data_IF_186941104848
#
_entry.id   IF_186941104848
#
_cell.length_a   1.000
_cell.length_b   1.000
_cell.length_c   1.000
_cell.angle_alpha   90.00
_cell.angle_beta   90.00
_cell.angle_gamma   90.00
#
_symmetry.space_group_name_H-M   'P 1'
#
loop_
_entity.id
_entity.type
_entity.pdbx_description
1 polymer ?
#
# COMPACT_ATOMS: atom_id res chain seq x y z
N UNK A 1 -9.15 4.49 -15.19
CA UNK A 1 -8.57 5.52 -15.19
C UNK A 1 -7.64 5.59 -14.09
N UNK A 2 -5.72 5.68 -14.06
CA UNK A 2 -5.04 5.14 -13.53
C UNK A 2 -4.64 5.81 -12.26
N UNK A 3 -5.10 5.15 -11.37
CA UNK A 3 -4.59 4.87 -9.58
C UNK A 3 -3.55 4.97 -9.18
N UNK A 4 -2.67 4.56 -10.27
CA UNK A 4 -1.35 4.31 -9.92
C UNK A 4 -0.56 5.89 -10.04
N UNK A 5 -0.90 6.56 -10.96
CA UNK A 5 -0.44 7.80 -11.40
C UNK A 5 -0.79 9.33 -10.47
N UNK A 6 -1.73 9.05 -9.96
CA UNK A 6 -2.05 10.18 -8.38
C UNK A 6 -1.41 9.80 -7.33
N UNK A 7 -0.57 8.12 -7.02
CA UNK A 7 -0.01 8.18 -5.72
C UNK A 7 1.24 8.68 -6.02
N UNK A 8 1.96 9.24 -5.12
CA UNK A 8 3.15 10.38 -4.62
C UNK A 8 3.49 8.85 -3.15
N UNK A 9 5.04 9.14 -3.54
CA UNK A 9 5.87 8.99 -2.43
C UNK A 9 5.63 10.01 -0.87
N UNK A 10 5.81 9.11 -0.14
CA UNK A 10 5.41 9.72 1.42
C UNK A 10 3.48 10.15 1.62
N UNK A 11 2.75 9.29 0.66
CA UNK A 11 1.14 9.50 0.84
C UNK A 11 0.65 9.08 2.00
N UNK A 12 0.10 9.31 2.81
CA UNK A 12 -0.78 8.68 4.17
C UNK A 12 -1.59 7.76 3.36
N UNK A 13 -1.63 6.66 4.14
CA UNK A 13 -2.50 4.99 3.52
C UNK A 13 -3.34 5.05 4.87
N UNK A 14 -4.72 5.19 4.11
CA UNK A 14 -6.04 5.28 5.23
C UNK A 14 -6.41 4.15 4.53
N UNK A 15 -7.16 2.73 5.42
CA UNK A 15 -7.86 2.12 5.73
C UNK A 15 -9.51 2.19 5.49
N UNK A 16 -9.92 1.70 4.49
CA UNK A 16 -11.66 1.43 5.15
C UNK A 16 -12.09 1.92 6.15
N UNK A 17 -11.71 1.42 7.02
CA UNK A 17 -12.12 2.22 8.69
C UNK A 17 -11.47 3.41 9.12
N UNK A 18 -11.01 3.92 8.18
CA UNK A 18 -10.17 5.42 8.59
C UNK A 18 -9.02 5.55 9.46
N UNK A 19 -8.68 4.06 9.98
CA UNK A 19 -7.44 4.26 10.38
C UNK A 19 -6.45 4.06 9.49
N UNK A 20 -4.94 4.89 9.88
CA UNK A 20 -4.01 4.79 9.14
C UNK A 20 -2.66 4.03 9.34
N UNK A 21 -2.64 3.47 7.90
CA UNK A 21 -2.17 2.36 7.91
C UNK A 21 -0.31 2.29 7.85
N UNK A 22 -0.28 3.36 6.96
CA UNK A 22 0.93 3.95 6.79
C UNK A 22 1.06 5.14 6.23
N UNK A 23 2.44 5.64 5.26
CA UNK A 23 2.71 6.16 4.38
C UNK A 23 3.21 5.34 3.11
N UNK A 24 3.08 6.19 1.66
CA UNK A 24 3.66 5.53 0.74
C UNK A 24 5.04 5.21 0.62
N UNK A 25 5.85 4.67 0.95
CA UNK A 25 7.39 4.46 0.25
C UNK A 25 7.39 4.71 -1.31
N UNK A 26 7.06 3.56 -2.13
CA UNK A 26 7.24 4.20 -3.40
C UNK A 26 6.20 3.17 -4.52
N UNK A 27 5.62 3.40 -5.48
CA UNK A 27 5.06 2.46 -6.24
C UNK A 27 5.94 2.02 -7.33
N UNK A 28 5.45 0.62 -7.30
CA UNK A 28 6.20 -0.75 -7.96
C UNK A 28 5.15 -1.11 -8.91
N UNK A 29 4.97 -0.64 -9.85
CA UNK A 29 4.14 -0.79 -11.39
C UNK A 29 2.62 -0.90 -10.87
N UNK A 30 2.37 -2.29 -10.12
CA UNK A 30 0.94 -2.47 -9.67
C UNK A 30 0.66 -2.50 -8.53
N UNK A 31 1.96 -2.46 -7.96
CA UNK A 31 1.92 -2.41 -6.56
C UNK A 31 2.51 -0.73 -5.69
N UNK A 32 2.42 -1.08 -4.24
CA UNK A 32 2.53 -0.14 -3.56
C UNK A 32 3.43 -0.39 -2.50
N UNK A 33 4.58 -0.19 -2.56
CA UNK A 33 5.20 0.00 -1.26
C UNK A 33 4.98 0.84 -0.13
N UNK A 34 5.00 0.20 0.93
CA UNK A 34 4.29 0.71 2.12
C UNK A 34 5.75 1.23 3.00
N UNK A 35 5.61 2.32 3.65
CA UNK A 35 6.58 2.45 4.77
C UNK A 35 6.93 1.57 5.70
N UNK A 36 8.13 1.14 6.23
CA UNK A 36 7.77 0.06 7.67
C UNK A 36 6.80 0.22 8.47
N UNK A 37 5.96 -0.29 9.14
CA UNK A 37 5.40 -0.61 10.65
C UNK A 37 6.22 -0.37 11.63
N UNK A 38 5.30 -0.43 12.57
CA UNK A 38 6.36 -0.60 14.11
C UNK A 38 7.15 -1.80 14.30
N UNK A 39 6.86 -2.88 13.40
CA UNK A 39 7.49 -3.86 13.58
C UNK A 39 8.93 -3.96 13.04
N UNK A 40 9.27 -3.37 12.01
CA UNK A 40 10.09 -3.09 10.75
C UNK A 40 9.71 -3.51 9.62
N UNK A 41 8.49 -4.09 9.74
CA UNK A 41 8.17 -4.65 8.08
C UNK A 41 7.71 -4.09 7.31
N UNK A 42 8.61 -4.35 5.77
CA UNK A 42 7.52 -3.54 4.60
C UNK A 42 5.93 -4.29 4.05
N UNK A 43 5.25 -3.73 3.59
CA UNK A 43 4.39 -4.10 3.00
C UNK A 43 3.73 -3.57 2.41
N UNK A 44 3.54 -4.43 1.13
CA UNK A 44 3.56 -4.27 -0.73
C UNK A 44 1.89 -4.41 -0.65
N UNK A 45 1.06 -3.77 -1.14
CA UNK A 45 -0.46 -3.75 -1.69
C UNK A 45 -0.56 -3.71 -2.82
N UNK A 46 -1.47 -4.35 -3.88
CA UNK A 46 -1.47 -4.34 -5.20
C UNK A 46 -2.67 -2.83 -5.30
N UNK A 47 -2.63 -2.12 -5.98
CA UNK A 47 -3.18 -1.16 -6.88
C UNK A 47 -4.85 -1.42 -6.60
N UNK A 48 -4.90 -2.40 -6.63
CA UNK A 48 -6.33 -3.43 -6.61
C UNK A 48 -6.69 -3.13 -5.51
N UNK A 49 -6.40 -3.01 -4.61
CA UNK A 49 -6.91 -2.67 -3.23
C UNK A 49 -7.15 -1.35 -2.56
N UNK A 50 -7.09 0.08 -3.89
CA UNK A 50 -6.96 1.01 -3.74
C UNK A 50 -8.25 1.66 -3.88
N UNK A 51 -9.12 2.20 -3.30
CA UNK A 51 -10.62 2.51 -4.00
C UNK A 51 -10.35 3.58 -4.46
N UNK A 52 -9.74 4.63 -4.07
CA UNK A 52 -9.53 5.98 -4.48
C UNK A 52 -8.11 6.75 -4.03
N UNK A 53 -7.52 7.57 -4.72
CA UNK A 53 -6.50 8.66 -4.38
C UNK A 53 -6.87 9.66 -4.44
N UNK A 54 -7.14 10.45 -2.99
CA UNK A 54 -7.05 12.15 -2.93
C UNK A 54 -5.58 12.42 -2.22
N UNK A 55 -5.99 13.38 -1.28
CA UNK A 55 -4.76 13.93 -0.43
C UNK A 55 -4.22 13.02 0.47
N UNK A 56 -4.68 11.24 0.45
CA UNK A 56 -4.19 10.49 0.77
C UNK A 56 -4.87 8.91 0.03
N UNK A 57 -4.46 8.37 0.35
CA UNK A 57 -4.45 6.73 -0.47
C UNK A 57 -5.40 5.79 0.30
N UNK A 58 -7.14 6.04 -0.31
CA UNK A 58 -7.78 5.24 0.44
C UNK A 58 -7.73 3.81 -0.29
N UNK A 59 -7.48 2.67 1.04
CA UNK A 59 -8.09 1.67 0.53
C UNK A 59 -9.76 1.02 0.15
N UNK A 60 -10.05 0.60 -0.39
CA UNK A 60 -11.28 -0.49 -0.09
C UNK A 60 -11.38 -1.25 0.88
N UNK A 61 -10.25 -1.82 1.58
CA UNK A 61 -10.33 -3.03 2.66
C UNK A 61 -10.03 -2.65 4.16
N UNK A 62 -10.96 -3.16 4.87
CA UNK A 62 -10.68 -2.74 6.34
C UNK A 62 -9.16 -3.31 6.85
N UNK A 63 -8.95 -2.73 8.44
CA UNK A 63 -7.30 -2.82 8.59
C UNK A 63 -7.10 -4.60 8.68
N UNK A 64 -8.15 -5.29 9.24
CA UNK A 64 -7.86 -7.16 9.16
C UNK A 64 -8.05 -7.51 7.74
N UNK A 65 -8.58 -7.01 6.92
CA UNK A 65 -8.41 -7.58 5.12
C UNK A 65 -7.33 -6.77 4.45
N UNK A 66 -6.45 -5.92 4.46
CA UNK A 66 -5.31 -5.40 4.42
C UNK A 66 -4.37 -6.22 4.77
N UNK A 67 -4.69 -6.69 6.34
CA UNK A 67 -3.63 -7.70 6.65
C UNK A 67 -3.89 -9.49 5.81
N UNK A 68 -4.58 -9.54 5.56
CA UNK A 68 -4.87 -10.65 4.49
C UNK A 68 -4.35 -10.57 3.05
N UNK A 69 -4.57 -9.25 3.00
CA UNK A 69 -4.07 -9.28 1.24
C UNK A 69 -2.97 -8.37 0.91
N UNK A 70 -2.26 -7.65 1.80
CA UNK A 70 -0.49 -7.20 1.99
C UNK A 70 0.35 -8.39 1.58
N UNK A 71 1.33 -8.24 1.22
CA UNK A 71 2.67 -9.16 1.31
C UNK A 71 3.40 -8.79 2.01
N UNK A 72 3.87 -9.43 2.78
CA UNK A 72 5.15 -9.03 3.83
C UNK A 72 6.36 -9.67 3.35
N UNK A 73 6.25 -9.99 2.09
CA UNK A 73 7.69 -10.36 1.03
C UNK A 73 7.16 -9.78 -0.29
N UNK A 74 8.74 -9.66 -0.75
CA UNK A 74 8.37 -8.27 -1.92
C UNK A 74 7.85 -9.50 -3.43
N UNK A 75 6.92 -9.25 -3.80
CA UNK A 75 6.20 -9.69 -5.08
C UNK A 75 7.29 -10.03 -6.15
N UNK A 76 8.54 -9.36 -6.61
CA UNK A 76 8.87 -9.58 -7.16
C UNK A 76 10.07 -10.21 -6.71
N UNK A 77 10.22 -11.39 -7.28
CA UNK A 77 11.26 -12.80 -7.71
C UNK A 77 12.56 -12.10 -7.84
N UNK A 78 12.85 -10.92 -8.94
CA UNK A 78 14.05 -10.58 -9.19
C UNK A 78 14.98 -9.38 -8.06
N UNK A 79 14.18 -8.94 -6.74
CA UNK A 79 14.83 -8.70 -5.76
C UNK A 79 15.45 -9.52 -4.83
N UNK A 80 15.68 -11.13 -4.60
CA UNK A 80 15.54 -11.80 -3.91
C UNK A 80 17.09 -12.57 -4.46
N UNK A 81 18.19 -12.05 -4.10
CA UNK A 81 19.46 -12.18 -4.55
C UNK A 81 20.52 -12.25 -3.25
#
# INVERSE_FOLDING_TARGET
MTTGAQIQEHMPVICADGHRHGEVDRVDGEYIKLSRDDSGTHHWLPLSAVDHVDEHVHLKLNHEQVHQQWLSEDPHPEHRQ
#
